data_IF_595628223623
#
_entry.id   IF_595628223623
#
_cell.length_a   1.000
_cell.length_b   1.000
_cell.length_c   1.000
_cell.angle_alpha   90.00
_cell.angle_beta   90.00
_cell.angle_gamma   90.00
#
_symmetry.space_group_name_H-M   'P 1'
#
loop_
_entity.id
_entity.type
_entity.pdbx_description
1 polymer ?
#
# COMPACT_ATOMS: atom_id res chain seq x y z
N UNK A 1 12.10 -3.46 24.90
CA UNK A 1 12.72 -2.91 23.49
C UNK A 1 12.26 -1.32 23.72
N UNK A 2 10.88 -1.10 23.84
CA UNK A 2 10.24 0.57 23.99
C UNK A 2 10.79 0.89 25.05
N UNK A 3 10.71 0.30 25.87
CA UNK A 3 11.12 0.77 27.24
C UNK A 3 13.53 0.91 26.91
N UNK A 4 13.84 0.07 26.83
CA UNK A 4 14.90 0.73 26.51
C UNK A 4 15.34 1.70 25.94
N UNK A 5 14.46 1.94 24.88
CA UNK A 5 14.68 2.50 23.54
C UNK A 5 14.04 3.94 24.49
N UNK A 6 13.59 4.37 25.36
CA UNK A 6 13.26 5.76 26.22
C UNK A 6 11.86 5.98 25.93
N UNK A 7 11.33 5.15 25.06
CA UNK A 7 10.02 5.17 24.91
C UNK A 7 8.83 4.89 25.63
N UNK A 8 7.69 5.99 26.30
CA UNK A 8 6.68 5.77 26.67
C UNK A 8 5.41 5.06 26.54
N UNK A 9 4.58 4.14 26.82
CA UNK A 9 3.74 3.51 26.48
C UNK A 9 2.73 5.20 25.88
N UNK A 10 2.35 5.32 26.81
CA UNK A 10 1.68 6.84 26.09
C UNK A 10 2.07 7.03 25.00
N UNK A 11 3.45 7.60 24.35
CA UNK A 11 4.22 7.96 23.59
C UNK A 11 3.50 7.20 22.08
N UNK A 12 4.31 5.92 22.52
CA UNK A 12 3.55 4.99 21.02
C UNK A 12 2.21 4.83 21.53
N UNK A 13 1.04 4.49 21.76
CA UNK A 13 -0.16 5.30 21.90
C UNK A 13 -0.61 6.36 21.33
N UNK A 14 -0.11 7.56 21.54
CA UNK A 14 -0.45 8.83 20.76
C UNK A 14 0.08 8.60 19.42
N UNK A 15 1.48 7.67 19.41
CA UNK A 15 1.85 7.70 17.52
C UNK A 15 0.48 6.65 16.61
N UNK A 16 0.10 5.64 17.55
CA UNK A 16 -0.47 4.78 16.43
C UNK A 16 -2.00 5.48 16.68
N UNK A 17 -2.46 6.72 17.11
CA UNK A 17 -4.07 7.36 17.18
C UNK A 17 -3.88 8.30 15.93
N UNK A 18 -2.53 8.71 15.24
CA UNK A 18 -2.29 9.43 14.43
C UNK A 18 -2.11 8.41 13.07
N UNK A 19 -1.89 7.28 12.92
CA UNK A 19 -1.70 6.68 11.91
C UNK A 19 -3.27 6.76 10.89
N UNK A 20 -3.11 6.94 10.06
CA UNK A 20 -4.51 6.69 8.86
C UNK A 20 -4.10 5.28 8.58
N UNK A 21 -5.07 5.11 8.49
CA UNK A 21 -5.33 3.31 7.42
C UNK A 21 -5.35 4.00 6.33
N UNK A 22 -5.87 4.56 5.43
CA UNK A 22 -5.82 4.77 4.09
C UNK A 22 -5.92 6.56 4.28
N UNK A 23 -5.26 6.83 3.05
CA UNK A 23 -5.40 8.22 2.80
C UNK A 23 -6.01 8.55 1.17
N UNK A 24 -6.37 9.19 0.62
CA UNK A 24 -6.51 9.59 -0.96
C UNK A 24 -6.32 10.79 -1.16
N UNK A 25 -5.39 11.26 -2.38
CA UNK A 25 -4.69 12.41 -2.56
C UNK A 25 -4.53 12.69 -4.07
N UNK A 26 -4.59 13.97 -4.78
CA UNK A 26 -5.04 14.35 -5.88
C UNK A 26 -3.30 14.80 -6.32
N UNK A 27 -2.90 14.44 -7.08
CA UNK A 27 -1.23 15.56 -7.44
C UNK A 27 -1.41 15.64 -9.40
N UNK A 28 -1.44 16.83 -9.83
CA UNK A 28 -1.63 16.76 -11.12
C UNK A 28 -2.89 16.19 -12.05
N UNK A 29 -4.08 16.11 -11.25
CA UNK A 29 -4.73 14.76 -12.01
C UNK A 29 -4.83 13.80 -11.35
N UNK A 30 -3.71 12.93 -11.12
CA UNK A 30 -3.84 11.83 -10.66
C UNK A 30 -4.64 11.71 -9.32
N UNK A 31 -5.17 11.07 -9.29
CA UNK A 31 -5.90 10.47 -7.69
C UNK A 31 -5.50 9.46 -7.48
N UNK A 32 -4.66 9.78 -5.84
CA UNK A 32 -4.32 8.26 -5.67
C UNK A 32 -4.68 7.50 -4.64
N UNK A 33 -4.86 6.64 -4.21
CA UNK A 33 -5.42 5.87 -3.35
C UNK A 33 -4.25 5.26 -2.35
N UNK A 34 -4.02 5.13 -1.44
CA UNK A 34 -3.14 4.51 -0.07
C UNK A 34 -3.74 3.84 0.73
N UNK A 35 -3.74 2.45 0.72
CA UNK A 35 -4.06 1.93 1.47
C UNK A 35 -2.86 0.41 2.26
N UNK A 36 -3.78 -0.56 3.41
CA UNK A 36 -2.88 -1.49 3.67
C UNK A 36 -2.77 -2.53 2.68
N UNK A 37 -4.10 -2.87 2.80
CA UNK A 37 -4.36 -4.20 1.87
C UNK A 37 -4.96 -3.99 0.12
N UNK A 38 -5.40 -2.81 -0.25
CA UNK A 38 -5.89 -2.59 -1.58
C UNK A 38 -7.26 -2.87 -1.66
N UNK A 39 -7.63 -1.95 -2.35
CA UNK A 39 -9.47 -1.78 -2.68
C UNK A 39 -9.27 -2.06 -4.19
N UNK A 40 -10.77 -3.15 -4.03
CA UNK A 40 -11.82 -3.53 -6.04
C UNK A 40 -11.83 -2.34 -6.45
N UNK A 41 -11.90 -1.20 -5.98
CA UNK A 41 -12.29 0.24 -6.74
C UNK A 41 -11.89 1.48 -5.95
N UNK A 42 -12.07 2.37 -6.65
CA UNK A 42 -11.98 3.85 -5.84
C UNK A 42 -12.98 4.25 -5.32
N UNK A 43 -12.69 4.40 -4.04
CA UNK A 43 -14.38 4.31 -3.07
C UNK A 43 -14.87 6.13 -3.67
N UNK A 44 -16.24 6.15 -3.45
CA UNK A 44 -16.87 7.28 -3.34
C UNK A 44 -16.47 8.08 -1.96
N UNK A 45 -16.88 7.52 -1.26
CA UNK A 45 -16.70 7.39 0.16
C UNK A 45 -15.63 6.80 0.80
N UNK A 46 -14.44 7.40 1.16
CA UNK A 46 -13.45 6.60 2.43
C UNK A 46 -14.21 6.41 3.80
N UNK A 47 -14.91 7.17 3.99
CA UNK A 47 -15.60 6.78 5.82
C UNK A 47 -16.43 5.30 6.08
N UNK A 48 -17.13 4.99 4.65
CA UNK A 48 -18.04 4.26 3.86
C UNK A 48 -17.25 2.53 4.19
N UNK A 49 -15.70 2.73 3.69
CA UNK A 49 -15.23 1.12 3.54
C UNK A 49 -14.94 0.44 5.04
N UNK A 50 -15.58 -0.07 5.14
CA UNK A 50 -14.77 -1.32 5.94
C UNK A 50 -13.33 -1.43 6.36
N UNK A 51 -12.97 -1.23 7.78
CA UNK A 51 -11.85 -1.12 8.23
C UNK A 51 -10.54 -2.52 7.89
N UNK A 52 -11.68 -3.15 8.11
CA UNK A 52 -11.64 -4.98 7.58
C UNK A 52 -11.08 -4.86 5.71
N UNK A 53 -11.55 -4.25 5.27
CA UNK A 53 -11.06 -3.84 3.92
C UNK A 53 -9.80 -3.00 3.73
N UNK A 54 -9.95 -2.26 4.35
CA UNK A 54 -8.33 -1.58 4.29
C UNK A 54 -7.07 -2.00 4.81
N UNK A 55 -7.51 -2.87 5.98
CA UNK A 55 -6.10 -3.62 6.12
C UNK A 55 -6.10 -5.33 5.38
N UNK A 56 -6.86 -5.76 5.40
CA UNK A 56 -6.19 -6.85 4.66
C UNK A 56 -6.45 -7.15 2.93
N UNK A 57 -7.00 -5.89 2.55
CA UNK A 57 -7.68 -5.86 1.11
C UNK A 57 -9.30 -6.18 0.87
N UNK A 58 -9.67 -5.77 -0.23
CA UNK A 58 -11.01 -6.60 -0.92
C UNK A 58 -10.26 -8.26 -1.27
N UNK A 59 -11.60 -9.01 -1.15
CA UNK A 59 -11.27 -10.56 -2.06
C UNK A 59 -10.17 -11.66 -1.00
N UNK A 60 -10.26 -12.73 -0.88
CA UNK A 60 -9.12 -13.40 -0.36
C UNK A 60 -7.88 -12.89 -0.48
N UNK A 61 -7.22 -13.58 0.67
CA UNK A 61 -5.17 -13.49 0.59
C UNK A 61 -4.83 -13.62 -0.45
N UNK A 62 -5.22 -15.58 -0.85
CA UNK A 62 -4.99 -16.16 -1.92
C UNK A 62 -4.89 -15.66 -3.03
N UNK A 63 -5.39 -14.90 -3.59
CA UNK A 63 -5.76 -14.29 -5.17
C UNK A 63 -5.30 -12.67 -4.75
N UNK A 64 -4.13 -12.61 -4.90
CA UNK A 64 -3.10 -11.34 -4.26
C UNK A 64 -3.13 -10.32 -5.17
N UNK A 65 -3.64 -11.13 -6.76
CA UNK A 65 -3.32 -10.08 -8.11
C UNK A 65 -5.17 -9.52 -8.22
N UNK A 66 -6.13 -10.27 -7.89
CA UNK A 66 -7.49 -9.75 -7.74
C UNK A 66 -8.01 -8.57 -7.70
N UNK A 67 -7.25 -8.01 -6.70
CA UNK A 67 -7.48 -6.62 -6.23
C UNK A 67 -7.39 -5.73 -7.00
N UNK A 68 -5.93 -6.43 -7.60
CA UNK A 68 -5.27 -5.25 -8.50
C UNK A 68 -6.50 -5.13 -10.00
N UNK A 69 -6.09 -6.59 -10.49
CA UNK A 69 -7.14 -6.36 -11.72
C UNK A 69 -8.55 -6.01 -11.68
N UNK A 70 -8.95 -6.50 -10.76
CA UNK A 70 -10.16 -5.78 -10.33
C UNK A 70 -10.33 -3.90 -10.25
N UNK A 71 -9.46 -3.52 -9.43
CA UNK A 71 -9.20 -1.73 -9.22
C UNK A 71 -8.79 -1.39 -10.52
N UNK A 72 -8.35 -1.91 -11.76
CA UNK A 72 -7.76 -2.02 -12.79
C UNK A 72 -9.13 -1.67 -13.44
N UNK A 73 -9.77 -2.79 -13.19
CA UNK A 73 -11.06 -2.75 -14.36
C UNK A 73 -12.22 -1.90 -14.09
N UNK A 74 -12.08 -1.03 -13.00
CA UNK A 74 -12.89 -0.27 -12.65
C UNK A 74 -12.29 1.36 -12.00
N UNK A 75 -10.99 1.69 -12.37
CA UNK A 75 -10.43 2.96 -12.52
C UNK A 75 -10.84 3.43 -13.49
N UNK A 76 -10.76 5.29 -13.28
CA UNK A 76 -10.70 6.01 -14.13
C UNK A 76 -9.50 6.13 -15.27
N UNK A 77 -9.14 6.62 -16.02
CA UNK A 77 -7.99 6.72 -16.35
C UNK A 77 -6.72 7.76 -15.70
N UNK A 78 -7.08 8.46 -14.27
CA UNK A 78 -6.47 9.06 -13.92
C UNK A 78 -6.81 8.62 -11.98
N UNK A 79 -7.09 7.38 -12.06
CA UNK A 79 -7.43 7.01 -10.76
C UNK A 79 -6.17 5.78 -10.53
N UNK A 80 -5.49 5.42 -9.41
CA UNK A 80 -4.33 4.88 -9.39
C UNK A 80 -4.58 4.01 -7.77
N UNK A 81 -4.03 3.16 -7.32
CA UNK A 81 -4.12 2.48 -6.05
C UNK A 81 -2.41 2.18 -5.94
N UNK A 82 -2.22 2.74 -4.76
CA UNK A 82 -0.39 2.31 -3.89
C UNK A 82 -1.19 1.14 -2.72
N UNK A 83 -0.67 -0.04 -2.35
CA UNK A 83 -0.69 -0.74 -1.09
C UNK A 83 0.25 -1.67 -1.00
N UNK A 84 -0.14 -2.89 -0.23
CA UNK A 84 0.96 -3.97 0.39
C UNK A 84 0.12 -4.83 0.79
N UNK A 85 0.60 -5.98 1.77
CA UNK A 85 -0.40 -6.90 2.43
C UNK A 85 -0.24 -7.72 1.75
N UNK A 86 -0.40 -7.67 0.38
CA UNK A 86 -0.16 -8.87 -0.64
C UNK A 86 0.81 -9.11 -1.40
N UNK A 87 1.32 -10.28 -0.46
CA UNK A 87 2.72 -10.06 -1.73
C UNK A 87 3.26 -11.97 -1.57
N UNK A 88 3.10 -12.29 -2.95
CA UNK A 88 3.07 -13.75 -3.32
C UNK A 88 4.66 -13.62 -3.67
N UNK A 89 5.45 -15.07 -3.37
CA UNK A 89 6.43 -14.65 -4.53
C UNK A 89 6.44 -14.43 -5.97
N UNK A 90 6.96 -13.18 -6.45
CA UNK A 90 7.16 -13.16 -7.82
C UNK A 90 6.14 -11.86 -8.08
N UNK A 91 5.35 -11.03 -7.42
CA UNK A 91 4.69 -10.25 -7.33
C UNK A 91 5.56 -8.95 -7.79
N UNK A 92 5.21 -8.55 -8.72
CA UNK A 92 5.65 -6.77 -9.54
C UNK A 92 5.20 -5.85 -8.45
N UNK A 93 6.32 -4.84 -8.44
CA UNK A 93 5.89 -3.62 -7.59
C UNK A 93 4.65 -2.80 -8.37
N UNK A 94 5.17 -2.89 -10.03
CA UNK A 94 4.05 -2.16 -10.59
C UNK A 94 3.19 -3.31 -11.55
N UNK A 95 2.01 -3.37 -10.86
CA UNK A 95 1.19 -4.92 -10.82
C UNK A 95 0.64 -4.93 -12.46
N UNK A 96 0.38 -3.56 -12.70
CA UNK A 96 -0.61 -2.83 -13.66
C UNK A 96 -0.09 -1.51 -13.62
N UNK A 97 -1.10 -0.63 -14.58
CA UNK A 97 -1.08 1.09 -14.88
C UNK A 97 -1.73 1.76 -13.97
N UNK A 98 -2.64 1.05 -13.24
CA UNK A 98 -3.34 1.46 -12.40
C UNK A 98 -3.13 1.06 -10.71
N UNK A 99 -2.45 -0.13 -10.38
CA UNK A 99 -2.10 -0.60 -9.71
C UNK A 99 -0.55 -0.57 -8.74
N UNK A 100 -0.12 -0.62 -7.77
CA UNK A 100 1.31 -0.66 -7.33
C UNK A 100 1.50 -1.06 -5.73
N UNK A 101 2.23 -2.47 -5.96
CA UNK A 101 2.36 -3.12 -4.44
C UNK A 101 3.29 -2.72 -3.82
N UNK A 102 3.70 -2.24 -2.64
CA UNK A 102 4.78 -1.96 -2.11
C UNK A 102 5.22 -3.12 -1.33
N UNK A 103 4.65 -4.39 -1.25
CA UNK A 103 5.35 -5.29 -0.25
C UNK A 103 5.98 -5.98 -1.00
N UNK A 104 7.18 -5.85 -0.64
CA UNK A 104 8.33 -6.72 -0.60
C UNK A 104 9.04 -8.05 -0.21
N UNK A 105 8.20 -8.06 0.71
CA UNK A 105 8.54 -8.81 1.67
C UNK A 105 10.07 -8.91 2.23
N UNK A 106 10.47 -7.54 3.06
CA UNK A 106 11.40 -7.34 3.40
C UNK A 106 11.76 -8.31 4.57
N UNK A 107 10.97 -8.52 5.50
CA UNK A 107 10.86 -9.62 6.40
C UNK A 107 11.52 -11.34 6.29
N UNK A 108 10.96 -11.72 5.14
CA UNK A 108 11.15 -12.90 4.09
C UNK A 108 12.82 -12.79 3.20
N UNK A 109 13.65 -11.48 3.55
CA UNK A 109 14.67 -11.64 2.45
C UNK A 109 14.30 -10.97 1.09
N UNK A 110 13.17 -10.39 0.76
CA UNK A 110 12.13 -9.58 -0.19
C UNK A 110 13.41 -8.16 -0.45
N UNK A 111 12.74 -7.54 -1.26
CA UNK A 111 13.14 -6.39 -1.34
C UNK A 111 12.34 -4.76 -0.84
N UNK A 112 12.97 -3.67 -0.04
CA UNK A 112 11.99 -2.85 -0.11
C UNK A 112 11.79 -1.93 -1.23
N UNK A 113 10.68 -1.63 -1.20
CA UNK A 113 9.97 -1.18 -2.59
C UNK A 113 9.39 0.43 -2.06
N UNK A 114 9.92 1.16 -3.28
CA UNK A 114 8.94 2.64 -3.30
C UNK A 114 8.46 2.92 -4.30
N UNK A 115 7.68 3.84 -4.28
CA UNK A 115 7.03 4.31 -5.21
C UNK A 115 7.22 6.52 -5.16
N UNK A 116 7.72 6.45 -6.25
CA UNK A 116 7.50 7.92 -6.69
C UNK A 116 7.26 8.05 -7.71
N UNK A 117 6.01 9.48 -7.01
CA UNK A 117 5.26 9.95 -7.96
C UNK A 117 5.85 11.62 -8.49
N UNK A 118 5.80 11.97 -9.73
CA UNK A 118 6.54 13.09 -10.40
C UNK A 118 5.54 13.35 -11.78
N UNK A 119 6.04 14.82 -11.38
CA UNK A 119 5.72 15.38 -12.99
C UNK A 119 5.68 14.02 -14.59
N UNK A 120 6.58 13.16 -14.11
CA UNK A 120 6.69 12.42 -15.45
C UNK A 120 6.36 10.79 -15.10
N UNK A 121 5.27 10.85 -14.30
CA UNK A 121 4.73 9.71 -13.40
C UNK A 121 4.99 8.66 -12.79
N UNK A 122 4.85 7.62 -12.89
CA UNK A 122 5.26 6.61 -11.47
C UNK A 122 6.64 6.14 -11.79
N UNK A 123 7.55 6.19 -10.58
CA UNK A 123 8.89 5.27 -10.52
C UNK A 123 8.77 4.66 -9.51
N UNK A 124 8.78 3.52 -9.60
CA UNK A 124 8.87 2.85 -8.87
C UNK A 124 10.87 1.99 -8.27
N UNK A 125 11.07 2.25 -7.31
CA UNK A 125 12.30 2.09 -6.62
C UNK A 125 12.74 0.56 -5.79
N UNK A 126 13.35 0.01 -5.97
CA UNK A 126 13.71 -1.30 -5.27
C UNK A 126 15.24 -0.96 -4.30
N UNK A 127 15.00 -1.66 -3.19
CA UNK A 127 16.22 -1.66 -2.40
C UNK A 127 16.54 -2.97 -1.98
N UNK A 128 17.42 -3.68 -1.87
CA UNK A 128 17.92 -5.25 -2.10
C UNK A 128 17.52 -5.41 -0.62
N UNK A 129 17.30 -5.93 0.02
CA UNK A 129 17.73 -6.26 1.31
C UNK A 129 19.33 -6.64 1.80
N UNK A 130 20.19 -5.79 2.14
CA UNK A 130 21.42 -6.65 2.38
C UNK A 130 21.47 -7.37 3.73
N UNK A 131 21.29 -8.51 3.22
CA UNK A 131 21.80 -9.40 4.60
C UNK A 131 22.17 -8.34 5.97
N UNK A 132 21.98 -8.08 6.75
CA UNK A 132 22.32 -7.57 8.29
C UNK A 132 22.84 -9.28 8.66
N UNK A 133 24.11 -9.44 8.53
CA UNK A 133 24.87 -10.46 9.07
C UNK A 133 25.03 -10.45 10.47
#
# INVERSE_FOLDING_TARGET
ELAQAGLSRKAVYNFYRKLSQCFCYTYRRKKVLVSHGGLARMPENLSLVATAELIYGTGVYEDALDVDMSFAKHAAANEYQVHGHRNYEGVPAEVNEHCFNLDGAVEMGGQLRALELSENGFVTKMIASSKLL
#
